data_IF_289182677401
#
_entry.id   IF_289182677401
#
_cell.length_a   1.000
_cell.length_b   1.000
_cell.length_c   1.000
_cell.angle_alpha   90.00
_cell.angle_beta   90.00
_cell.angle_gamma   90.00
#
_symmetry.space_group_name_H-M   'P 1'
#
loop_
_entity.id
_entity.type
_entity.pdbx_description
1 polymer ?
#
# COMPACT_ATOMS: atom_id res chain seq x y z
N UNK A 1 -1.73 2.09 29.13
CA UNK A 1 -2.41 1.48 27.58
C UNK A 1 -2.64 2.70 26.59
N UNK A 2 -3.63 3.89 26.29
CA UNK A 2 -3.68 4.65 25.40
C UNK A 2 -2.45 5.50 24.84
N UNK A 3 -1.38 5.80 25.89
CA UNK A 3 -0.04 6.44 25.41
C UNK A 3 0.60 5.81 24.99
N UNK A 4 1.07 4.01 25.62
CA UNK A 4 1.66 3.05 24.35
C UNK A 4 1.49 3.00 23.39
N UNK A 5 0.16 2.41 22.96
CA UNK A 5 -0.43 2.09 22.02
C UNK A 5 -0.22 3.53 20.66
N UNK A 6 -1.03 4.75 21.07
CA UNK A 6 -0.74 5.94 20.32
C UNK A 6 0.48 6.07 19.92
N UNK A 7 1.97 6.17 20.72
CA UNK A 7 3.17 6.12 20.21
C UNK A 7 3.73 4.86 19.40
N UNK A 8 3.08 3.40 19.35
CA UNK A 8 3.11 2.20 18.53
C UNK A 8 2.48 2.98 16.95
N UNK A 9 1.33 3.36 17.54
CA UNK A 9 0.77 3.77 16.29
C UNK A 9 1.26 4.93 15.05
N UNK A 10 1.92 5.71 15.69
CA UNK A 10 2.25 7.06 15.42
C UNK A 10 4.03 6.51 14.58
N UNK A 11 4.54 5.50 15.44
CA UNK A 11 5.38 4.61 14.65
C UNK A 11 5.22 3.85 13.51
N UNK A 12 4.26 3.04 13.25
CA UNK A 12 3.47 2.49 12.24
C UNK A 12 3.32 3.31 11.53
N UNK A 13 2.52 3.93 11.49
CA UNK A 13 2.23 5.21 10.35
C UNK A 13 3.29 5.72 9.85
N UNK A 14 4.23 5.82 10.24
CA UNK A 14 5.50 6.57 10.00
C UNK A 14 6.15 5.56 8.93
N UNK A 15 6.34 4.32 9.76
CA UNK A 15 6.50 3.45 8.39
C UNK A 15 5.86 2.82 7.50
N UNK A 16 4.13 2.95 7.86
CA UNK A 16 3.33 2.53 6.53
C UNK A 16 3.28 4.25 5.44
N UNK A 17 3.70 5.45 5.71
CA UNK A 17 3.41 6.67 5.21
C UNK A 17 4.68 6.63 3.80
N UNK A 18 5.00 5.99 2.85
CA UNK A 18 5.47 5.98 1.82
C UNK A 18 5.23 6.82 0.59
N UNK A 19 5.96 6.91 -0.41
CA UNK A 19 5.65 7.46 -1.88
C UNK A 19 4.00 7.05 -2.36
N UNK A 20 2.96 6.19 -2.38
CA UNK A 20 2.16 6.21 -2.84
C UNK A 20 0.83 7.05 -2.11
N UNK A 21 1.24 6.88 -1.43
CA UNK A 21 0.24 7.73 -0.15
C UNK A 21 0.33 8.92 -0.38
N UNK A 22 1.01 9.47 -1.12
CA UNK A 22 1.30 11.28 -1.18
C UNK A 22 0.88 11.21 -2.66
N UNK A 23 1.13 10.43 -3.72
CA UNK A 23 0.70 10.60 -5.01
C UNK A 23 -0.69 10.66 -5.39
N UNK A 24 -1.15 9.21 -5.11
CA UNK A 24 -2.60 8.69 -5.26
C UNK A 24 -3.78 8.99 -4.93
N UNK A 25 -3.81 9.48 -3.69
CA UNK A 25 -4.85 10.77 -3.37
C UNK A 25 -5.35 12.01 -4.30
N UNK A 26 -4.42 12.56 -4.09
CA UNK A 26 -4.46 14.00 -4.95
C UNK A 26 -4.60 13.80 -6.57
N UNK A 27 -4.21 12.42 -6.93
CA UNK A 27 -4.46 12.66 -8.48
C UNK A 27 -5.66 11.55 -8.39
N UNK A 28 -6.49 10.88 -7.02
CA UNK A 28 -8.06 10.11 -7.39
C UNK A 28 -8.46 11.71 -7.49
N UNK A 29 -8.52 12.45 -6.68
CA UNK A 29 -9.04 13.60 -6.23
C UNK A 29 -9.13 14.40 -7.87
N UNK A 30 -8.46 14.77 -8.56
CA UNK A 30 -7.81 15.40 -9.77
C UNK A 30 -8.98 14.58 -10.59
N UNK A 31 -8.85 13.45 -11.16
CA UNK A 31 -9.58 12.58 -12.00
C UNK A 31 -11.02 12.19 -11.13
N UNK A 32 -11.50 12.07 -10.01
CA UNK A 32 -12.77 12.14 -9.54
C UNK A 32 -13.85 12.76 -9.77
N UNK A 33 -13.40 14.21 -9.94
CA UNK A 33 -14.41 15.49 -9.98
C UNK A 33 -15.23 15.56 -9.31
N UNK A 34 -16.41 15.44 -9.96
CA UNK A 34 -18.03 15.92 -9.18
C UNK A 34 -18.26 14.36 -7.98
N UNK A 35 -17.81 13.78 -8.40
CA UNK A 35 -17.80 12.39 -7.70
C UNK A 35 -17.20 11.65 -6.74
N UNK A 36 -16.35 12.63 -6.47
CA UNK A 36 -15.31 12.90 -4.96
C UNK A 36 -16.08 11.67 -4.22
N UNK A 37 -16.89 12.04 -3.39
CA UNK A 37 -17.21 11.53 -2.00
C UNK A 37 -17.53 9.83 -2.28
N UNK A 38 -17.74 9.43 -3.65
CA UNK A 38 -18.25 8.35 -3.70
C UNK A 38 -16.50 7.28 -4.09
N UNK A 39 -15.70 8.27 -4.63
CA UNK A 39 -14.67 7.54 -5.43
C UNK A 39 -13.48 7.31 -3.88
N UNK A 40 -13.31 8.40 -3.08
CA UNK A 40 -13.06 8.77 -1.89
C UNK A 40 -13.30 7.67 -0.86
N UNK A 41 -14.48 7.09 -0.96
CA UNK A 41 -14.79 6.22 0.11
C UNK A 41 -14.66 4.98 -0.32
N UNK A 42 -14.82 4.42 -1.76
CA UNK A 42 -13.93 3.21 -1.92
C UNK A 42 -12.13 3.50 -1.56
N UNK A 43 -11.74 4.34 -2.34
CA UNK A 43 -9.97 4.02 -1.88
C UNK A 43 -9.92 4.55 -0.19
N UNK A 44 -10.39 5.10 1.05
CA UNK A 44 -10.17 5.02 2.29
C UNK A 44 -10.48 3.55 2.62
N UNK A 45 -11.54 2.87 2.03
CA UNK A 45 -12.16 1.69 2.66
C UNK A 45 -10.68 0.37 1.99
N UNK A 46 -10.58 0.59 0.55
CA UNK A 46 -9.22 -0.41 0.47
C UNK A 46 -7.49 -0.13 0.82
N UNK A 47 -7.60 1.15 0.31
CA UNK A 47 -6.29 2.17 0.86
C UNK A 47 -5.77 1.70 2.57
N UNK A 48 -7.00 2.04 3.23
CA UNK A 48 -6.32 2.19 4.57
C UNK A 48 -7.68 1.38 5.52
N UNK A 49 -8.73 0.85 5.22
CA UNK A 49 -9.68 -0.12 5.88
C UNK A 49 -8.82 -1.45 5.81
N UNK A 50 -8.31 -1.90 4.99
CA UNK A 50 -7.92 -2.83 4.40
C UNK A 50 -6.45 -3.42 5.15
N UNK A 51 -5.71 -2.19 4.60
CA UNK A 51 -4.28 -2.21 5.60
C UNK A 51 -4.05 -2.43 6.87
N UNK A 52 -5.26 -1.97 7.23
CA UNK A 52 -5.15 -1.50 9.15
C UNK A 52 -5.87 -3.00 9.43
N UNK A 53 -6.87 -3.81 8.42
CA UNK A 53 -7.13 -4.72 8.83
C UNK A 53 -6.32 -6.22 9.08
N UNK A 54 -5.69 -5.72 7.46
CA UNK A 54 -4.47 -6.78 7.49
C UNK A 54 -3.28 -6.77 8.75
N UNK A 55 -3.16 -5.73 8.72
CA UNK A 55 -1.95 -5.39 10.16
C UNK A 55 -2.55 -6.02 11.71
N UNK A 56 -3.82 -5.77 11.58
CA UNK A 56 -4.39 -6.08 13.18
C UNK A 56 -4.38 -7.97 13.31
N UNK A 57 -4.50 -8.52 11.74
CA UNK A 57 -4.61 -9.91 11.79
C UNK A 57 -3.57 -11.21 12.30
N UNK A 58 -1.92 -10.09 11.26
CA UNK A 58 -1.20 -10.20 11.64
C UNK A 58 -0.36 -10.11 12.82
N UNK A 59 -0.38 -9.10 13.45
CA UNK A 59 -0.53 -9.04 14.75
C UNK A 59 -0.77 -9.97 15.76
N UNK A 60 -2.56 -10.25 15.69
CA UNK A 60 -2.58 -11.34 16.50
C UNK A 60 -2.03 -12.82 16.26
N UNK A 61 -1.27 -12.91 15.24
CA UNK A 61 -1.02 -14.41 15.41
C UNK A 61 0.99 -13.71 15.23
N UNK A 62 1.46 -14.45 16.61
CA UNK A 62 3.02 -14.66 16.98
C UNK A 62 3.97 -15.66 15.98
N UNK A 63 3.17 -16.04 15.04
CA UNK A 63 3.53 -17.15 14.12
C UNK A 63 3.27 -16.57 12.36
N UNK A 64 2.33 -15.50 12.48
CA UNK A 64 2.79 -14.45 11.10
C UNK A 64 1.76 -15.50 10.04
N UNK A 65 1.54 -14.38 9.06
CA UNK A 65 1.14 -15.08 7.67
C UNK A 65 1.41 -16.57 7.18
N UNK A 66 2.62 -16.17 6.96
CA UNK A 66 3.17 -17.81 6.28
C UNK A 66 2.72 -19.08 7.25
N UNK A 67 2.10 -18.78 8.53
CA UNK A 67 1.49 -20.23 9.23
C UNK A 67 0.45 -20.15 9.11
N UNK A 68 -0.47 -18.88 8.97
CA UNK A 68 -1.75 -18.59 8.90
C UNK A 68 -2.32 -19.35 7.68
N UNK A 69 -1.49 -18.91 6.48
CA UNK A 69 -1.86 -19.01 5.14
C UNK A 69 -1.36 -20.74 4.97
N UNK A 70 -0.68 -21.67 5.42
CA UNK A 70 0.05 -22.97 5.50
C UNK A 70 -1.37 -23.92 6.07
N UNK A 71 -1.44 -23.12 7.47
CA UNK A 71 -2.76 -24.05 8.10
C UNK A 71 -4.10 -24.54 7.39
N UNK A 72 -4.31 -23.03 7.33
CA UNK A 72 -5.78 -22.58 6.24
C UNK A 72 -5.72 -23.53 4.56
N UNK A 73 -4.77 -23.03 3.97
CA UNK A 73 -4.99 -23.26 2.82
C UNK A 73 -3.79 -24.09 2.17
N UNK A 74 -2.66 -24.25 2.35
CA UNK A 74 -1.80 -24.87 1.69
C UNK A 74 -0.05 -24.57 2.03
N UNK A 75 0.42 -25.21 2.24
CA UNK A 75 2.22 -24.72 2.87
C UNK A 75 2.62 -24.21 1.14
N UNK A 76 2.47 -24.56 0.13
CA UNK A 76 3.29 -24.33 -1.11
C UNK A 76 2.63 -22.93 -1.77
N UNK A 77 0.98 -22.73 -1.42
CA UNK A 77 0.58 -21.71 -1.99
C UNK A 77 1.00 -20.79 -0.79
N UNK A 78 1.03 -20.57 0.33
CA UNK A 78 2.19 -19.51 1.24
C UNK A 78 2.95 -19.08 1.06
N UNK A 79 4.17 -19.61 0.16
CA UNK A 79 5.01 -19.72 -0.06
C UNK A 79 5.69 -18.65 -1.73
N UNK A 80 4.06 -19.24 -2.16
CA UNK A 80 4.31 -19.19 -3.95
C UNK A 80 3.29 -17.28 -3.74
N UNK A 81 2.44 -17.23 -3.07
CA UNK A 81 1.44 -16.03 -2.59
C UNK A 81 2.67 -15.03 -1.89
N UNK A 82 3.52 -15.47 -0.67
CA UNK A 82 4.31 -14.27 0.16
C UNK A 82 5.38 -13.78 -0.74
N UNK A 83 6.09 -14.95 -1.49
CA UNK A 83 7.14 -14.84 -2.56
C UNK A 83 6.62 -13.45 -3.71
N UNK A 84 5.31 -14.19 -4.47
CA UNK A 84 4.80 -12.87 -5.17
C UNK A 84 4.39 -11.40 -4.61
N UNK A 85 3.87 -11.55 -3.30
CA UNK A 85 3.65 -10.50 -2.31
C UNK A 85 5.28 -9.45 -1.99
N UNK A 86 6.29 -10.52 -1.44
CA UNK A 86 7.69 -9.78 -1.38
C UNK A 86 8.12 -9.36 -2.37
N UNK A 87 7.80 -9.18 -3.35
CA UNK A 87 8.63 -9.08 -4.90
C UNK A 87 8.12 -7.76 -5.47
N UNK A 88 6.73 -7.65 -5.51
CA UNK A 88 5.96 -6.67 -5.34
C UNK A 88 6.03 -5.55 -4.88
N UNK A 89 6.48 -5.63 -3.18
CA UNK A 89 6.61 -4.50 -2.15
C UNK A 89 8.00 -4.24 -1.91
N UNK A 90 8.92 -5.39 -3.01
CA UNK A 90 10.15 -5.01 -2.36
C UNK A 90 10.85 -4.90 -4.24
N UNK A 91 11.40 -5.65 -4.70
CA UNK A 91 12.44 -4.72 -5.79
C UNK A 91 11.47 -4.71 -7.06
N UNK A 92 10.04 -4.91 -7.25
CA UNK A 92 9.45 -4.67 -8.51
C UNK A 92 8.84 -3.20 -8.79
N UNK A 93 8.19 -2.90 -7.47
CA UNK A 93 7.42 -1.69 -7.74
C UNK A 93 7.20 -0.46 -6.47
N UNK A 94 7.56 -1.34 -4.95
CA UNK A 94 7.13 -0.35 -4.03
C UNK A 94 9.02 0.94 -3.88
N UNK A 95 9.85 -0.16 -4.23
CA UNK A 95 11.31 0.14 -3.95
C UNK A 95 11.43 0.89 -5.07
N UNK A 96 11.12 0.93 -6.09
CA UNK A 96 11.45 1.60 -7.36
C UNK A 96 10.68 2.82 -7.51
N UNK A 97 9.51 2.87 -7.06
CA UNK A 97 8.27 3.85 -7.06
C UNK A 97 9.26 4.78 -6.37
N UNK A 98 9.68 4.48 -4.75
CA UNK A 98 9.69 5.28 -3.62
C UNK A 98 10.81 6.32 -4.01
N UNK A 99 11.94 5.88 -4.83
CA UNK A 99 12.44 6.91 -5.34
C UNK A 99 12.23 7.68 -6.64
N UNK A 100 11.61 6.62 -7.45
CA UNK A 100 11.14 7.80 -8.63
C UNK A 100 10.09 8.89 -7.89
N UNK A 101 9.24 8.91 -7.17
CA UNK A 101 8.07 9.78 -6.46
C UNK A 101 8.91 10.64 -5.94
N UNK A 102 9.67 10.20 -5.29
CA UNK A 102 10.82 11.37 -4.46
C UNK A 102 11.55 12.37 -5.51
N UNK A 103 11.85 11.65 -6.65
CA UNK A 103 12.70 12.56 -7.78
C UNK A 103 11.48 13.23 -8.09
N UNK A 104 10.31 12.87 -8.78
CA UNK A 104 9.33 13.66 -9.16
C UNK A 104 8.80 14.44 -8.71
N UNK A 105 8.64 14.24 -7.30
CA UNK A 105 7.85 15.51 -6.56
C UNK A 105 8.81 16.42 -6.38
N UNK A 106 9.75 16.36 -5.66
CA UNK A 106 11.35 16.81 -5.20
C UNK A 106 11.65 17.92 -6.20
N UNK A 107 12.64 16.18 -6.60
CA UNK A 107 13.70 17.23 -7.86
C UNK A 107 13.56 17.83 -9.35
N UNK A 108 12.67 17.11 -9.81
CA UNK A 108 12.07 17.27 -10.82
C UNK A 108 11.61 18.69 -11.42
N UNK A 109 11.03 19.59 -10.60
CA UNK A 109 10.09 20.36 -10.75
C UNK A 109 11.40 21.91 -10.76
N UNK A 110 12.52 21.12 -10.07
CA UNK A 110 13.96 22.21 -9.91
C UNK A 110 15.33 22.15 -11.54
N UNK A 111 14.82 21.16 -12.19
CA UNK A 111 15.39 21.05 -13.11
C UNK A 111 14.81 21.37 -14.82
N UNK A 112 15.65 22.21 -15.61
CA UNK A 112 15.49 22.30 -16.82
C UNK A 112 15.11 20.77 -17.51
N UNK A 113 13.94 21.07 -18.27
CA UNK A 113 13.29 19.61 -19.29
C UNK A 113 14.58 18.86 -19.51
N UNK A 114 15.96 19.45 -20.38
CA UNK A 114 16.44 18.47 -20.95
C UNK A 114 17.72 17.92 -20.09
N UNK A 115 17.59 17.76 -18.71
CA UNK A 115 18.23 17.21 -17.52
C UNK A 115 17.62 16.78 -16.65
N UNK A 116 15.81 16.32 -17.12
CA UNK A 116 15.25 15.51 -16.21
C UNK A 116 15.80 14.06 -16.21
N UNK A 117 15.99 13.33 -17.12
CA UNK A 117 16.49 11.90 -17.65
C UNK A 117 17.49 11.79 -16.73
N UNK A 118 18.88 12.75 -16.97
CA UNK A 118 19.91 12.25 -16.08
C UNK A 118 19.70 12.69 -15.36
N UNK A 119 19.37 14.01 -14.90
CA UNK A 119 18.83 13.64 -13.21
C UNK A 119 18.54 12.49 -12.30
N UNK A 120 17.03 12.36 -13.23
CA UNK A 120 16.74 10.40 -12.41
C UNK A 120 17.54 9.76 -12.24
N UNK A 121 18.72 9.65 -13.37
CA UNK A 121 19.54 8.65 -13.00
C UNK A 121 20.87 8.60 -12.24
N UNK A 122 21.46 10.26 -11.98
CA UNK A 122 22.17 10.63 -11.04
C UNK A 122 21.45 10.29 -9.09
N UNK A 123 20.12 10.80 -9.46
CA UNK A 123 19.78 10.96 -7.94
C UNK A 123 19.10 9.49 -7.48
N UNK A 124 18.54 8.62 -8.72
CA UNK A 124 18.63 6.87 -7.96
C UNK A 124 19.72 6.44 -8.07
N UNK A 125 20.57 6.60 -8.18
CA UNK A 125 22.20 5.98 -7.85
C UNK A 125 22.51 6.78 -6.69
N UNK A 126 22.51 7.64 -6.08
CA UNK A 126 22.86 8.37 -5.24
C UNK A 126 21.89 8.10 -3.89
N UNK A 127 20.66 7.43 -4.45
CA UNK A 127 19.85 7.49 -3.28
C UNK A 127 19.90 5.76 -2.99
N UNK A 128 19.93 4.98 -4.28
CA UNK A 128 19.97 3.29 -3.79
C UNK A 128 21.25 3.22 -3.77
N UNK A 129 22.19 3.36 -3.49
CA UNK A 129 23.97 3.14 -2.51
C UNK A 129 23.89 4.11 -1.32
N UNK A 130 22.93 4.47 -1.14
CA UNK A 130 22.85 5.00 0.34
C UNK A 130 21.90 4.13 0.75
N UNK A 131 20.54 3.83 0.28
CA UNK A 131 19.92 2.41 0.97
C UNK A 131 20.39 1.40 0.80
N UNK A 132 21.48 0.78 0.37
CA UNK A 132 21.74 -0.20 0.13
C UNK A 132 22.83 -0.76 1.83
N UNK A 133 23.73 0.70 1.57
CA UNK A 133 24.41 0.64 2.47
C UNK A 133 23.82 0.89 4.20
N UNK A 134 23.21 1.19 3.93
CA UNK A 134 21.78 1.65 5.19
C UNK A 134 21.01 0.69 5.97
N UNK A 135 20.50 -0.49 4.41
CA UNK A 135 20.21 -1.32 4.46
C UNK A 135 21.12 -2.58 5.07
N UNK A 136 22.49 -2.85 4.71
CA UNK A 136 22.90 -3.88 5.36
C UNK A 136 23.40 -3.79 6.83
N UNK A 137 23.40 -3.16 7.35
CA UNK A 137 23.50 -2.90 8.80
C UNK A 137 21.96 -1.55 9.50
N UNK A 138 21.04 -2.30 9.53
CA UNK A 138 20.13 -1.87 9.63
C UNK A 138 19.96 -1.42 11.48
N UNK A 139 20.42 -0.44 11.14
CA UNK A 139 21.04 0.67 12.70
C UNK A 139 19.57 1.29 13.11
N UNK A 140 19.93 1.59 14.88
CA UNK A 140 18.98 2.80 15.00
C UNK A 140 18.43 3.84 14.48
N UNK A 141 19.49 4.27 13.41
CA UNK A 141 19.09 5.56 12.94
C UNK A 141 18.12 6.07 12.01
N UNK A 142 17.77 4.91 11.05
CA UNK A 142 16.83 4.41 10.57
C UNK A 142 15.11 5.16 11.40
N UNK A 143 15.04 3.97 12.64
CA UNK A 143 14.44 4.47 13.55
C UNK A 143 14.00 5.54 13.76
N UNK A 144 15.46 6.33 14.41
CA UNK A 144 15.56 8.04 14.91
C UNK A 144 14.94 8.88 13.91
N UNK A 145 15.51 8.95 13.06
CA UNK A 145 14.96 9.64 11.74
C UNK A 145 13.60 9.50 11.13
N UNK A 146 13.16 8.34 11.46
CA UNK A 146 11.45 8.18 10.96
C UNK A 146 10.70 8.57 11.99
N UNK A 147 10.93 8.65 13.05
CA UNK A 147 10.27 8.97 14.55
C UNK A 147 10.38 10.30 14.70
N UNK A 148 10.91 11.11 14.08
CA UNK A 148 11.19 12.59 13.93
C UNK A 148 10.55 13.17 12.57
N UNK A 149 10.91 12.71 11.80
CA UNK A 149 10.93 13.22 10.37
C UNK A 149 9.18 12.82 10.37
N UNK A 150 8.77 11.76 10.20
CA UNK A 150 7.12 11.57 9.77
C UNK A 150 6.40 12.42 10.60
N UNK A 151 6.59 12.29 11.62
CA UNK A 151 5.41 13.31 12.60
C UNK A 151 5.75 14.97 12.00
N UNK A 152 6.91 15.29 11.70
CA UNK A 152 7.53 16.62 10.80
C UNK A 152 6.13 16.72 9.53
N UNK A 153 6.72 16.02 8.86
CA UNK A 153 6.32 15.50 7.30
C UNK A 153 4.76 15.47 7.69
N UNK A 154 4.02 14.68 8.24
CA UNK A 154 2.66 14.64 8.49
C UNK A 154 1.79 15.70 9.14
N UNK A 155 2.34 17.09 9.74
CA UNK A 155 1.94 18.28 10.40
C UNK A 155 2.09 19.46 9.16
N UNK A 156 3.23 18.76 8.27
CA UNK A 156 3.57 19.64 7.04
C UNK A 156 2.62 19.56 6.22
N UNK A 157 2.22 18.52 5.78
CA UNK A 157 0.66 18.21 4.70
C UNK A 157 -0.51 18.29 4.93
N UNK A 158 -0.77 18.11 6.37
CA UNK A 158 -1.90 18.52 6.92
C UNK A 158 -1.74 20.48 6.35
N UNK A 159 -0.93 21.41 7.15
CA UNK A 159 -1.11 22.34 6.76
C UNK A 159 -1.23 23.19 5.49
N UNK A 160 -0.76 21.88 4.26
CA UNK A 160 -0.53 22.19 3.38
C UNK A 160 -1.71 21.96 2.56
N UNK A 161 -2.77 21.30 3.36
CA UNK A 161 -4.48 20.66 3.02
C UNK A 161 -5.41 21.76 3.61
N UNK A 162 -4.56 22.58 4.75
CA UNK A 162 -5.59 23.29 5.41
C UNK A 162 -5.56 24.59 4.45
N UNK A 163 -4.20 24.89 4.23
CA UNK A 163 -4.44 26.37 3.62
C UNK A 163 -4.59 26.16 2.34
N UNK A 164 -4.90 25.08 1.19
CA UNK A 164 -4.97 24.42 0.03
C UNK A 164 -6.61 24.56 0.02
N UNK A 165 -7.03 24.44 0.88
CA UNK A 165 -8.88 23.65 1.05
C UNK A 165 -8.97 25.27 1.82
N UNK A 166 -8.27 26.19 2.33
CA UNK A 166 -8.99 28.17 2.55
C UNK A 166 -9.02 28.51 1.10
N UNK A 167 -7.67 28.22 0.10
CA UNK A 167 -7.40 28.79 -1.05
C UNK A 167 -8.29 28.47 -2.04
N UNK A 168 -8.26 27.15 -2.35
CA UNK A 168 -8.86 26.32 -3.45
C UNK A 168 -10.23 25.49 -3.34
N UNK A 169 -10.88 25.57 -1.96
CA UNK A 169 -11.74 25.07 -1.93
C UNK A 169 -13.55 25.22 -2.26
N UNK A 170 -13.31 26.46 -3.13
CA UNK A 170 -14.60 27.35 -3.70
C UNK A 170 -14.39 27.23 -5.46
N UNK A 171 -13.04 26.78 -5.66
CA UNK A 171 -13.39 26.65 -7.15
C UNK A 171 -13.78 25.13 -7.96
N UNK A 172 -14.06 25.48 -8.98
CA UNK A 172 -15.09 24.45 -9.94
C UNK A 172 -13.88 22.77 -9.74
N UNK A 173 -14.73 22.39 -9.57
CA UNK A 173 -13.86 20.67 -9.96
C UNK A 173 -13.60 20.84 -11.52
N UNK A 174 -12.49 19.81 -11.67
CA UNK A 174 -12.18 19.50 -13.09
C UNK A 174 -13.68 18.63 -13.21
N UNK A 175 -13.73 18.08 -14.60
CA UNK A 175 -14.71 16.75 -15.01
C UNK A 175 -13.98 15.55 -14.96
N UNK A 176 -15.11 14.83 -14.53
CA UNK A 176 -14.58 13.32 -14.20
C UNK A 176 -14.29 12.41 -15.19
N UNK A 177 -13.23 11.97 -14.95
CA UNK A 177 -12.73 10.78 -16.22
C UNK A 177 -13.62 9.82 -16.51
N UNK A 178 -13.91 9.25 -17.65
CA UNK A 178 -14.44 8.36 -18.10
C UNK A 178 -14.67 7.56 -17.11
N UNK A 179 -13.80 6.45 -16.14
CA UNK A 179 -13.30 5.39 -15.48
C UNK A 179 -14.30 5.77 -14.44
N UNK A 180 -13.96 6.84 -13.61
CA UNK A 180 -14.79 7.72 -12.41
C UNK A 180 -16.23 7.72 -12.66
N UNK A 181 -16.66 8.22 -13.78
CA UNK A 181 -17.70 8.70 -13.76
C UNK A 181 -18.78 7.15 -14.24
N UNK A 182 -18.21 6.12 -14.62
CA UNK A 182 -18.49 4.95 -15.13
C UNK A 182 -18.87 4.71 -13.68
N UNK A 183 -17.97 4.17 -12.61
CA UNK A 183 -18.14 3.99 -11.40
C UNK A 183 -17.04 4.11 -10.54
N UNK A 184 -17.39 5.34 -9.57
CA UNK A 184 -16.75 6.40 -8.85
C UNK A 184 -15.71 5.11 -7.91
N UNK A 185 -16.97 4.84 -7.24
CA UNK A 185 -17.00 4.17 -6.30
C UNK A 185 -15.57 2.80 -6.24
N UNK A 186 -15.54 2.55 -7.26
CA UNK A 186 -14.80 1.09 -7.73
C UNK A 186 -13.74 1.41 -8.28
N UNK A 187 -13.52 2.47 -8.95
CA UNK A 187 -12.51 3.31 -9.52
C UNK A 187 -11.43 3.77 -8.08
N UNK A 188 -12.29 4.27 -7.30
CA UNK A 188 -11.62 5.03 -6.23
C UNK A 188 -11.18 3.71 -5.16
N UNK A 189 -11.54 2.52 -5.18
CA UNK A 189 -11.41 1.49 -4.28
C UNK A 189 -10.27 0.54 -5.29
N UNK A 190 -10.27 0.67 -6.48
CA UNK A 190 -8.91 0.09 -6.93
C UNK A 190 -7.53 0.79 -7.10
N UNK A 191 -8.06 2.43 -6.81
CA UNK A 191 -6.86 3.48 -6.96
C UNK A 191 -5.80 3.37 -5.44
N UNK A 192 -6.79 2.67 -4.93
CA UNK A 192 -6.55 2.19 -3.26
C UNK A 192 -4.98 1.41 -2.86
N UNK A 193 -5.68 0.25 -4.18
CA UNK A 193 -4.50 -0.54 -4.02
C UNK A 193 -3.05 -0.19 -4.77
N UNK A 194 -3.20 1.01 -5.48
CA UNK A 194 -2.17 1.46 -5.69
C UNK A 194 -0.77 2.20 -4.50
N UNK A 195 -1.45 2.33 -3.53
CA UNK A 195 -1.02 2.29 -2.60
C UNK A 195 -0.05 1.58 -1.61
N UNK A 196 -0.36 0.78 -1.70
CA UNK A 196 0.44 -1.17 -1.46
C UNK A 196 0.37 -1.24 0.03
N UNK A 197 -0.73 -0.42 0.50
CA UNK A 197 -0.73 -0.48 2.16
C UNK A 197 -1.07 -1.83 2.93
N UNK A 198 -2.01 -2.35 2.02
CA UNK A 198 -2.44 -3.37 2.21
C UNK A 198 -1.19 -4.83 2.40
N UNK A 199 -0.65 -4.94 1.45
CA UNK A 199 0.50 -5.52 1.10
C UNK A 199 1.62 -5.34 1.76
N UNK A 200 1.42 -4.64 1.79
CA UNK A 200 2.71 -3.62 3.33
C UNK A 200 2.39 -4.77 4.63
N UNK A 201 1.26 -4.21 4.99
CA UNK A 201 0.66 -4.52 6.01
C UNK A 201 1.06 -5.94 6.57
N UNK A 202 1.00 -7.15 5.55
CA UNK A 202 2.04 -7.99 5.49
C UNK A 202 2.68 -8.51 6.21
N UNK A 203 3.73 -7.46 5.53
CA UNK A 203 5.17 -7.48 5.70
C UNK A 203 5.12 -7.02 7.30
N UNK A 204 4.84 -5.47 7.05
CA UNK A 204 4.96 -4.59 8.37
C UNK A 204 4.63 -5.07 9.56
N UNK A 205 3.97 -6.31 9.29
CA UNK A 205 2.78 -6.89 10.86
C UNK A 205 4.49 -7.53 11.53
N UNK A 206 4.84 -8.26 11.00
CA UNK A 206 6.44 -9.09 11.64
C UNK A 206 6.87 -7.76 12.54
N UNK A 207 6.92 -6.55 12.43
CA UNK A 207 7.81 -5.53 12.91
C UNK A 207 6.80 -5.00 13.95
N UNK A 208 5.64 -5.02 13.46
CA UNK A 208 4.69 -4.64 14.38
C UNK A 208 4.54 -5.28 16.11
N UNK A 209 4.70 -6.80 15.62
CA UNK A 209 4.86 -7.73 16.72
C UNK A 209 5.92 -7.63 17.38
N UNK A 210 6.98 -7.39 16.93
CA UNK A 210 8.29 -7.33 17.41
C UNK A 210 8.37 -5.77 18.47
N UNK A 211 7.82 -5.10 17.81
CA UNK A 211 7.55 -3.66 18.43
C UNK A 211 6.48 -3.54 19.53
N UNK A 212 5.22 -4.52 19.67
CA UNK A 212 4.35 -4.68 20.85
C UNK A 212 4.97 -5.49 21.96
N UNK A 213 5.49 -6.58 21.36
CA UNK A 213 6.58 -7.11 22.50
C UNK A 213 7.70 -6.48 23.22
N UNK A 214 7.82 -5.53 22.30
CA UNK A 214 8.92 -5.18 23.32
C UNK A 214 8.50 -4.43 24.70
N UNK A 215 7.50 -4.09 24.45
CA UNK A 215 6.06 -3.16 25.37
C UNK A 215 6.34 -3.58 26.70
N UNK A 216 6.11 -4.96 26.98
CA UNK A 216 6.45 -5.61 28.09
C UNK A 216 4.67 -5.85 28.37
N UNK A 217 4.10 -6.53 27.98
CA UNK A 217 1.97 -6.19 28.14
C UNK A 217 2.12 -7.22 29.44
N UNK A 218 1.70 -7.28 30.56
CA UNK A 218 1.13 -7.96 31.61
C UNK A 218 0.28 -8.72 31.57
N UNK A 219 -1.11 -8.66 30.39
CA UNK A 219 -2.09 -10.10 29.78
C UNK A 219 -2.29 -9.96 28.88
N UNK A 220 -2.98 -10.68 28.09
CA UNK A 220 -3.48 -10.82 26.63
C UNK A 220 -4.42 -9.92 26.64
N UNK A 221 -5.29 -9.47 27.33
CA UNK A 221 -6.34 -8.22 27.03
C UNK A 221 -5.68 -7.15 26.87
N UNK A 222 -4.68 -6.38 27.58
CA UNK A 222 -4.10 -5.40 27.53
C UNK A 222 -3.34 -5.30 25.89
N UNK A 223 -2.48 -6.37 25.60
CA UNK A 223 -1.95 -6.38 24.06
C UNK A 223 -3.35 -6.73 23.02
N UNK A 224 -4.79 -7.53 23.42
CA UNK A 224 -5.19 -6.88 22.14
C UNK A 224 -6.13 -5.17 22.41
N UNK A 225 -6.10 -4.49 23.59
CA UNK A 225 -6.52 -3.25 23.35
C UNK A 225 -5.44 -2.65 22.78
N UNK A 226 -3.76 -2.50 22.81
CA UNK A 226 -3.42 -2.13 22.52
C UNK A 226 -3.20 -2.33 20.96
N UNK A 227 -3.66 -2.84 20.25
CA UNK A 227 -3.37 -3.58 19.16
C UNK A 227 -4.74 -2.51 18.27
N UNK A 228 -5.99 -2.43 18.99
CA UNK A 228 -7.14 -1.87 18.46
C UNK A 228 -6.70 -0.27 18.32
N UNK A 229 -6.00 0.29 19.43
CA UNK A 229 -6.06 1.71 19.78
C UNK A 229 -4.49 2.13 18.14
N UNK A 230 -3.59 1.03 18.21
CA UNK A 230 -3.30 1.10 16.91
C UNK A 230 -3.68 1.43 15.54
N UNK A 231 -4.28 0.17 15.95
CA UNK A 231 -5.55 -0.07 14.33
C UNK A 231 -6.00 1.52 13.80
N UNK A 232 -6.93 1.79 15.47
CA UNK A 232 -7.87 2.95 14.81
C UNK A 232 -6.89 4.54 14.62
N UNK A 233 -5.41 4.52 15.64
CA UNK A 233 -4.88 6.06 15.49
C UNK A 233 -3.96 5.49 13.75
N UNK A 234 -4.02 4.73 13.34
CA UNK A 234 -3.49 4.46 11.92
C UNK A 234 -4.39 4.82 11.03
N UNK A 235 -5.59 3.89 11.24
CA UNK A 235 -6.78 4.16 10.60
C UNK A 235 -6.78 5.86 9.87
N UNK A 236 -7.37 6.62 11.30
CA UNK A 236 -7.68 8.02 11.63
C UNK A 236 -6.29 8.79 10.81
N UNK A 237 -5.75 8.25 11.51
CA UNK A 237 -3.87 9.56 10.90
C UNK A 237 -4.47 9.11 9.25
N UNK A 238 -4.82 8.24 8.54
CA UNK A 238 -4.46 7.82 6.83
C UNK A 238 -5.38 8.59 6.00
N UNK A 239 -6.82 8.34 7.07
CA UNK A 239 -7.75 8.75 6.36
C UNK A 239 -7.88 10.21 6.11
N UNK A 240 -7.16 10.72 7.39
CA UNK A 240 -7.32 12.20 7.21
C UNK A 240 -6.26 12.75 6.01
N UNK A 241 -5.58 12.30 6.17
CA UNK A 241 -4.37 12.94 5.12
C UNK A 241 -5.01 12.37 3.80
N UNK A 242 -5.18 10.97 3.66
CA UNK A 242 -6.08 10.40 1.99
C UNK A 242 -7.16 11.53 1.96
N UNK A 243 -8.10 11.55 2.47
CA UNK A 243 -9.23 12.89 2.11
C UNK A 243 -8.66 14.26 1.75
N UNK A 244 -7.71 14.62 2.92
CA UNK A 244 -7.62 15.84 3.06
C UNK A 244 -6.86 16.10 1.38
N UNK A 245 -5.34 15.43 0.64
CA UNK A 245 -4.54 15.26 -0.25
C UNK A 245 -5.59 15.09 -1.49
N UNK A 246 -6.62 14.19 -1.53
CA UNK A 246 -7.51 13.86 -2.23
C UNK A 246 -8.15 15.37 -2.60
N UNK A 247 -9.08 15.96 -1.50
CA UNK A 247 -9.65 17.26 -1.71
C UNK A 247 -8.54 18.07 -2.29
N UNK A 248 -7.48 18.23 -1.50
CA UNK A 248 -6.65 19.59 -2.72
C UNK A 248 -6.40 19.19 -3.84
N UNK A 249 -6.38 17.86 -4.20
CA UNK A 249 -6.12 17.79 -5.58
C UNK A 249 -7.36 17.99 -6.54
N UNK A 250 -8.60 17.45 -6.05
CA UNK A 250 -10.03 17.70 -6.42
C UNK A 250 -10.37 19.76 -7.25
N UNK A 251 -9.47 19.92 -6.20
CA UNK A 251 -10.00 21.71 -6.21
C UNK A 251 -8.88 22.51 -6.66
N UNK A 252 -7.29 21.97 -6.68
CA UNK A 252 -6.53 22.23 -7.26
C UNK A 252 -6.48 22.45 -9.22
N UNK A 253 -6.36 23.87 -9.85
CA UNK A 253 -6.26 23.62 -10.83
C UNK A 253 -5.25 22.67 -11.32
N UNK A 254 -5.71 21.93 -12.45
CA UNK A 254 -4.34 20.61 -13.25
C UNK A 254 -4.53 20.87 -14.65
N UNK A 255 -3.54 21.37 -15.51
CA UNK A 255 -3.32 21.08 -17.06
C UNK A 255 -3.72 20.29 -17.44
N UNK A 256 -4.41 20.26 -18.37
CA UNK A 256 -5.39 19.03 -19.20
C UNK A 256 -3.82 18.20 -19.78
N UNK A 257 -2.92 18.40 -20.05
CA UNK A 257 -1.91 18.11 -20.65
C UNK A 257 -1.29 17.14 -19.62
N UNK A 258 -1.32 17.56 -18.32
CA UNK A 258 -0.90 16.82 -16.87
C UNK A 258 -1.51 15.31 -16.70
N UNK A 259 -3.21 16.00 -16.66
CA UNK A 259 -4.09 14.94 -16.35
C UNK A 259 -3.76 13.97 -17.65
N UNK A 260 -3.57 13.66 -18.97
CA UNK A 260 -3.33 12.71 -20.07
C UNK A 260 -2.01 12.11 -19.65
N UNK A 261 -0.91 13.09 -19.10
CA UNK A 261 0.05 12.30 -19.07
C UNK A 261 0.37 10.78 -18.13
N UNK A 262 -0.82 11.20 -17.39
CA UNK A 262 -1.04 9.76 -16.22
C UNK A 262 -1.18 10.48 -14.69
N UNK A 263 -0.28 10.48 -13.95
CA UNK A 263 -0.27 10.50 -12.46
C UNK A 263 -0.09 12.37 -12.36
N UNK A 264 -1.55 12.64 -12.25
CA UNK A 264 -1.67 14.32 -11.96
C UNK A 264 -1.58 14.61 -10.66
N UNK A 265 -1.59 13.60 -9.57
CA UNK A 265 -0.89 14.08 -7.98
C UNK A 265 0.25 14.51 -8.01
N UNK A 266 1.69 13.93 -8.20
CA UNK A 266 3.06 14.27 -8.40
C UNK A 266 2.95 16.17 -8.48
N UNK A 267 1.99 16.04 -9.80
CA UNK A 267 2.12 18.39 -9.87
C UNK A 267 1.33 19.17 -8.94
N UNK A 268 0.13 18.22 -8.66
CA UNK A 268 -0.50 18.56 -7.28
C UNK A 268 0.09 19.42 -6.39
N UNK A 269 1.16 17.69 -5.69
CA UNK A 269 1.52 18.00 -4.51
C UNK A 269 2.70 19.51 -4.89
N UNK A 270 3.36 19.02 -5.76
CA UNK A 270 4.42 20.11 -6.02
C UNK A 270 4.06 21.61 -6.39
N UNK A 271 3.24 21.95 -6.91
CA UNK A 271 2.40 23.26 -7.51
C UNK A 271 1.52 23.70 -6.50
N UNK A 272 1.28 22.62 -5.82
CA UNK A 272 0.21 23.74 -4.78
C UNK A 272 1.59 24.00 -3.79
N UNK A 273 1.99 23.32 -3.35
CA UNK A 273 3.54 23.67 -2.20
C UNK A 273 4.06 24.97 -2.95
N UNK A 274 4.16 25.19 -3.77
CA UNK A 274 5.19 26.26 -4.51
C UNK A 274 3.82 27.53 -4.06
N UNK A 275 2.69 27.21 -4.56
CA UNK A 275 1.64 28.33 -4.82
C UNK A 275 1.40 28.60 -3.36
N UNK A 276 1.29 27.93 -1.93
CA UNK A 276 1.15 28.35 -0.73
C UNK A 276 1.68 29.07 -0.11
N UNK A 277 3.03 28.07 -0.32
CA UNK A 277 4.42 28.62 0.77
C UNK A 277 5.66 29.23 -0.46
N UNK A 278 5.43 29.34 -1.71
CA UNK A 278 6.54 30.22 -2.65
C UNK A 278 7.69 29.27 -2.63
N UNK A 279 8.02 29.57 -3.74
CA UNK A 279 9.72 28.69 -4.51
C UNK A 279 10.11 28.32 -3.84
N UNK A 280 10.50 28.72 -2.44
CA UNK A 280 11.63 27.93 -1.69
C UNK A 280 10.80 27.03 -0.79
N UNK A 281 9.72 26.74 -0.78
CA UNK A 281 9.53 25.60 -0.49
C UNK A 281 9.34 24.45 -1.02
N UNK A 282 9.42 24.22 -2.35
CA UNK A 282 9.87 23.37 -3.08
C UNK A 282 11.16 22.84 -2.75
N UNK A 283 12.54 23.08 -2.22
CA UNK A 283 13.11 22.50 -1.85
C UNK A 283 13.37 22.19 -0.24
N UNK A 284 12.35 22.37 0.42
CA UNK A 284 11.51 21.90 1.67
C UNK A 284 11.11 20.44 1.38
N UNK A 285 10.49 20.48 0.59
CA UNK A 285 9.12 19.20 0.53
C UNK A 285 10.11 18.28 -0.49
N UNK A 286 10.96 18.83 -1.30
CA UNK A 286 12.30 17.45 -2.10
C UNK A 286 12.79 16.89 -0.87
N UNK A 287 13.06 18.08 0.30
CA UNK A 287 13.92 16.80 1.52
C UNK A 287 12.97 16.11 2.24
N UNK A 288 11.84 16.61 2.20
CA UNK A 288 10.93 15.68 2.77
C UNK A 288 10.43 14.54 2.62
N UNK A 289 10.14 14.77 1.71
CA UNK A 289 9.59 13.63 0.60
C UNK A 289 10.58 12.76 0.11
N UNK A 290 11.56 13.12 -0.27
CA UNK A 290 13.40 12.22 -0.32
C UNK A 290 13.39 11.48 0.98
N UNK A 291 13.93 11.78 2.15
CA UNK A 291 14.05 11.07 3.47
C UNK A 291 12.76 10.06 3.59
N UNK A 292 11.43 10.62 3.69
CA UNK A 292 10.51 9.95 3.56
C UNK A 292 10.37 8.56 3.09
N UNK A 293 10.48 8.91 1.78
CA UNK A 293 10.46 7.74 0.47
C UNK A 293 11.79 6.82 1.04
N UNK A 294 13.12 7.33 1.46
CA UNK A 294 14.38 6.86 1.47
C UNK A 294 13.82 5.78 3.07
N UNK A 295 13.32 6.32 3.92
CA UNK A 295 13.81 5.52 4.92
C UNK A 295 12.26 4.13 4.90
N UNK A 296 11.21 4.31 4.03
CA UNK A 296 10.49 3.08 3.35
C UNK A 296 11.23 1.99 2.45
N UNK A 297 12.06 2.79 1.64
CA UNK A 297 12.97 2.33 0.90
C UNK A 297 13.79 0.90 1.39
N UNK A 298 14.49 1.72 2.52
CA UNK A 298 15.26 1.03 3.40
C UNK A 298 14.61 -0.29 3.86
N UNK A 299 13.70 0.45 4.79
CA UNK A 299 12.77 -0.45 5.47
C UNK A 299 12.30 -2.17 4.73
N UNK A 300 11.98 -1.50 3.29
CA UNK A 300 11.61 -2.59 2.15
C UNK A 300 12.48 -3.55 1.95
N UNK A 301 13.58 -3.03 1.48
CA UNK A 301 14.67 -3.87 1.37
C UNK A 301 15.08 -4.99 2.44
N UNK A 302 15.35 -4.44 4.03
CA UNK A 302 15.77 -5.22 5.10
C UNK A 302 14.53 -6.63 4.95
N UNK A 303 12.93 -6.20 4.90
CA UNK A 303 11.89 -6.67 5.55
C UNK A 303 12.13 -7.83 4.39
N UNK A 304 12.39 -7.68 2.80
CA UNK A 304 12.13 -8.38 1.76
C UNK A 304 13.24 -9.49 2.10
N UNK A 305 14.66 -8.74 2.21
CA UNK A 305 15.88 -9.47 2.27
C UNK A 305 15.79 -10.71 3.28
N UNK A 306 15.39 -9.94 4.36
CA UNK A 306 14.95 -10.99 5.47
C UNK A 306 13.90 -12.01 5.40
N UNK A 307 12.71 -12.37 4.76
CA UNK A 307 11.84 -12.97 4.30
C UNK A 307 12.66 -13.90 3.38
N UNK A 308 13.45 -13.72 2.31
CA UNK A 308 13.92 -14.21 1.05
C UNK A 308 14.84 -15.54 1.68
N UNK A 309 15.85 -14.44 3.11
CA UNK A 309 16.66 -15.34 3.85
C UNK A 309 16.17 -16.58 4.93
N UNK A 310 15.40 -16.34 5.38
CA UNK A 310 14.34 -17.13 6.26
C UNK A 310 13.65 -18.18 5.08
N UNK A 311 13.13 -18.14 4.18
CA UNK A 311 12.44 -19.00 2.89
C UNK A 311 13.25 -19.68 2.31
N UNK A 312 14.42 -19.16 2.02
CA UNK A 312 15.60 -19.62 1.58
C UNK A 312 17.10 -19.31 1.65
N UNK A 313 17.61 -19.98 2.75
CA UNK A 313 18.48 -20.02 3.37
C UNK A 313 19.64 -20.13 2.39
N UNK A 314 20.10 -20.64 1.15
CA UNK A 314 21.01 -21.19 0.37
C UNK A 314 21.61 -19.83 0.16
N UNK A 315 21.10 -18.50 -0.10
CA UNK A 315 21.94 -17.14 -0.37
C UNK A 315 22.04 -16.18 1.32
N UNK A 316 23.25 -15.67 1.32
CA UNK A 316 22.69 -14.76 2.63
C UNK A 316 21.82 -13.66 1.98
N UNK A 317 21.36 -12.65 3.48
CA UNK A 317 20.82 -11.93 3.67
C UNK A 317 21.42 -10.68 2.85
N UNK A 318 23.14 -10.45 3.03
CA UNK A 318 23.76 -9.62 1.77
C UNK A 318 23.27 -9.85 0.35
N UNK A 319 23.46 -10.89 -0.04
CA UNK A 319 23.26 -10.92 -1.43
C UNK A 319 21.74 -10.92 -1.87
N UNK A 320 20.92 -10.98 -1.37
CA UNK A 320 19.24 -10.95 -1.58
C UNK A 320 19.53 -9.13 -1.24
N UNK A 321 19.57 -8.59 -0.37
CA UNK A 321 19.82 -6.78 -0.38
C UNK A 321 20.24 -6.16 -1.53
N UNK A 322 21.55 -6.80 -1.64
CA UNK A 322 22.33 -6.79 -2.93
C UNK A 322 20.98 -6.89 -4.05
N UNK A 323 20.90 -7.85 -4.34
CA UNK A 323 20.07 -7.80 -5.82
C UNK A 323 18.67 -7.73 -5.57
N UNK A 324 18.17 -7.50 -4.69
CA UNK A 324 17.02 -6.14 -4.75
C UNK A 324 16.47 -4.67 -4.84
N UNK A 325 17.99 -4.47 -4.32
CA UNK A 325 18.81 -3.09 -4.69
C UNK A 325 19.05 -2.54 -6.57
N UNK A 326 19.81 -4.05 -7.02
CA UNK A 326 19.81 -3.80 -7.88
C UNK A 326 18.63 -3.85 -9.15
N UNK A 327 18.05 -4.76 -8.54
CA UNK A 327 16.65 -4.72 -9.24
C UNK A 327 15.80 -3.33 -9.49
N UNK A 328 15.49 -2.88 -8.14
CA UNK A 328 14.86 -1.80 -7.61
C UNK A 328 15.66 -0.73 -8.42
N UNK A 329 16.88 -0.25 -8.40
CA UNK A 329 17.65 0.76 -9.30
C UNK A 329 17.17 0.88 -10.81
N UNK A 330 17.45 -0.30 -11.55
CA UNK A 330 17.05 -0.55 -13.15
C UNK A 330 15.70 -0.52 -12.92
N UNK A 331 14.36 -0.44 -12.39
CA UNK A 331 13.16 -0.49 -12.52
C UNK A 331 12.78 1.06 -12.60
N UNK A 332 13.69 1.77 -11.23
CA UNK A 332 13.50 2.91 -10.93
C UNK A 332 13.77 3.61 -12.22
N UNK A 333 14.65 3.55 -12.85
CA UNK A 333 15.15 4.31 -14.18
C UNK A 333 14.41 4.09 -15.42
N UNK A 334 13.33 3.24 -15.08
CA UNK A 334 11.97 3.30 -16.17
C UNK A 334 10.69 4.53 -16.19
N UNK A 335 11.79 5.03 -14.86
CA UNK A 335 10.26 6.26 -14.60
C UNK A 335 8.97 5.83 -14.17
N UNK A 336 8.45 6.52 -13.48
CA UNK A 336 7.15 6.46 -12.40
C UNK A 336 6.27 5.43 -12.92
N UNK A 337 5.45 6.81 -14.41
CA UNK A 337 4.96 5.79 -15.05
C UNK A 337 4.53 5.18 -15.82
N UNK A 338 5.51 4.25 -15.59
CA UNK A 338 5.68 3.02 -16.15
C UNK A 338 5.81 1.59 -14.72
N UNK A 339 6.71 1.99 -14.03
CA UNK A 339 6.26 1.54 -12.63
C UNK A 339 4.66 1.30 -12.48
N UNK A 340 3.69 2.10 -12.19
CA UNK A 340 2.29 2.61 -12.26
C UNK A 340 1.73 1.42 -13.11
N UNK A 341 1.83 1.47 -14.19
CA UNK A 341 1.41 0.62 -15.40
C UNK A 341 1.83 -0.61 -14.95
N UNK A 342 2.88 -1.62 -14.91
CA UNK A 342 3.23 -2.58 -14.65
C UNK A 342 2.91 -3.48 -13.33
N UNK A 343 2.53 -2.53 -12.44
CA UNK A 343 2.21 -2.58 -11.05
C UNK A 343 0.87 -3.13 -10.74
N UNK A 344 -0.03 -2.08 -11.91
CA UNK A 344 -1.80 -2.05 -11.62
C UNK A 344 -1.78 -3.82 -12.06
N UNK A 345 -1.60 -4.26 -13.17
CA UNK A 345 -2.58 -5.49 -13.34
C UNK A 345 -1.46 -6.69 -12.29
N UNK A 346 -0.64 -6.74 -11.72
CA UNK A 346 -0.13 -7.83 -10.76
C UNK A 346 -1.24 -7.40 -9.04
N UNK A 347 -1.12 -5.92 -8.76
CA UNK A 347 -1.87 -5.66 -7.90
C UNK A 347 -3.40 -5.93 -7.97
N UNK A 348 -4.16 -5.91 -8.96
CA UNK A 348 -5.65 -6.66 -9.29
C UNK A 348 -5.37 -8.03 -9.17
N UNK A 349 -4.55 -8.30 -8.68
CA UNK A 349 -4.27 -10.09 -9.10
C UNK A 349 -4.18 -10.81 -7.61
N UNK A 350 -3.06 -9.98 -6.61
CA UNK A 350 -2.68 -10.07 -5.17
C UNK A 350 -3.65 -9.34 -4.44
N UNK A 351 -3.97 -8.32 -4.39
CA UNK A 351 -5.50 -7.69 -3.42
C UNK A 351 -6.37 -8.27 -3.44
N UNK A 352 -7.09 -9.05 -4.41
CA UNK A 352 -8.32 -9.88 -3.99
C UNK A 352 -8.09 -11.27 -2.92
N UNK A 353 -6.55 -11.66 -3.69
CA UNK A 353 -5.94 -13.05 -2.91
C UNK A 353 -5.88 -12.60 -1.66
N UNK A 354 -5.25 -11.61 -1.03
CA UNK A 354 -5.30 -10.61 -0.06
C UNK A 354 -6.00 -10.80 0.74
N UNK A 355 -7.27 -10.27 0.06
CA UNK A 355 -8.67 -9.32 1.18
C UNK A 355 -9.41 -11.13 1.69
N UNK A 356 -9.02 -11.78 0.68
CA UNK A 356 -9.88 -13.29 0.92
C UNK A 356 -9.09 -14.00 1.95
N UNK A 357 -8.17 -13.84 1.76
CA UNK A 357 -7.00 -14.51 3.07
C UNK A 357 -7.27 -13.81 4.36
N UNK A 358 -7.39 -12.56 4.52
CA UNK A 358 -7.64 -12.08 5.86
C UNK A 358 -9.34 -11.86 6.12
N UNK A 359 -10.31 -12.30 5.32
CA UNK A 359 -11.41 -12.34 5.40
C UNK A 359 -11.62 -13.82 6.09
N UNK A 360 -10.82 -14.54 5.63
CA UNK A 360 -11.25 -16.34 6.00
C UNK A 360 -10.45 -15.90 7.26
N UNK A 361 -9.28 -15.61 7.75
CA UNK A 361 -8.79 -15.77 8.56
C UNK A 361 -9.49 -14.90 9.69
N UNK A 362 -10.32 -14.26 9.86
CA UNK A 362 -11.09 -13.29 10.10
C UNK A 362 -12.46 -14.36 10.73
N UNK A 363 -13.24 -14.92 9.55
CA UNK A 363 -14.14 -15.58 10.03
C UNK A 363 -14.16 -16.92 10.87
N UNK A 364 -13.11 -17.58 10.24
CA UNK A 364 -12.49 -18.50 10.89
C UNK A 364 -12.22 -19.02 12.13
N UNK A 365 -12.18 -17.62 13.07
CA UNK A 365 -11.81 -16.88 14.18
C UNK A 365 -13.18 -17.79 15.16
N UNK A 366 -14.18 -17.02 14.54
CA UNK A 366 -15.44 -17.09 15.48
C UNK A 366 -16.48 -18.24 14.86
N UNK A 367 -16.46 -18.48 13.34
CA UNK A 367 -17.02 -19.65 13.17
C UNK A 367 -16.09 -20.68 11.99
N UNK A 368 -16.24 -22.10 12.65
CA UNK A 368 -14.66 -22.94 12.05
C UNK A 368 -15.30 -23.40 10.98
N UNK A 369 -14.85 -22.74 9.91
CA UNK A 369 -14.59 -23.11 8.36
C UNK A 369 -14.22 -24.19 7.53
N UNK A 370 -14.61 -25.08 6.51
CA UNK A 370 -14.09 -26.38 6.29
C UNK A 370 -12.76 -25.98 5.40
N UNK A 371 -11.77 -26.34 5.78
CA UNK A 371 -10.05 -26.43 4.95
C UNK A 371 -10.64 -26.26 3.27
N UNK A 372 -11.32 -27.18 3.13
CA UNK A 372 -11.59 -27.59 1.58
C UNK A 372 -12.36 -26.17 1.05
N UNK A 373 -12.95 -25.89 1.70
CA UNK A 373 -14.28 -24.93 1.68
C UNK A 373 -13.65 -23.25 1.48
N UNK A 374 -12.22 -23.35 2.34
CA UNK A 374 -11.11 -22.05 2.23
C UNK A 374 -9.98 -22.32 0.99
N UNK A 375 -10.16 -23.53 0.67
CA UNK A 375 -9.17 -23.86 -0.45
C UNK A 375 -10.23 -23.19 -1.64
N UNK A 376 -11.46 -23.76 -1.81
CA UNK A 376 -11.85 -23.52 -3.09
C UNK A 376 -12.30 -22.10 -2.99
N UNK A 377 -12.59 -21.57 -2.27
CA UNK A 377 -12.94 -19.92 -1.76
C UNK A 377 -11.31 -19.27 -2.83
N UNK A 378 -10.21 -19.54 -2.31
CA UNK A 378 -9.16 -18.51 -2.53
C UNK A 378 -8.74 -19.08 -4.03
N UNK A 379 -9.12 -20.46 -4.51
CA UNK A 379 -8.71 -20.56 -6.09
C UNK A 379 -9.31 -20.22 -6.77
N UNK A 380 -11.03 -19.70 -6.38
CA UNK A 380 -12.37 -19.10 -7.15
C UNK A 380 -11.40 -17.60 -7.22
N UNK A 381 -11.29 -17.24 -6.09
CA UNK A 381 -10.82 -15.96 -6.40
C UNK A 381 -9.60 -15.78 -7.05
N UNK A 382 -8.55 -16.47 -6.81
CA UNK A 382 -6.90 -16.35 -7.74
C UNK A 382 -7.96 -16.91 -9.27
N UNK A 383 -8.36 -17.65 -9.91
CA UNK A 383 -8.69 -17.88 -11.15
C UNK A 383 -9.32 -16.78 -11.76
N UNK A 384 -10.51 -15.92 -10.78
CA UNK A 384 -11.06 -14.48 -11.62
C UNK A 384 -10.45 -13.23 -11.44
N UNK A 385 -9.72 -13.58 -10.67
CA UNK A 385 -8.48 -12.43 -10.54
C UNK A 385 -7.62 -12.78 -12.31
N UNK A 386 -7.10 -13.59 -12.50
CA UNK A 386 -5.84 -13.92 -13.42
C UNK A 386 -6.66 -14.08 -14.86
N UNK A 387 -7.99 -14.49 -14.85
CA UNK A 387 -8.49 -14.33 -15.75
C UNK A 387 -9.66 -13.13 -16.29
N UNK A 388 -9.82 -12.18 -15.22
CA UNK A 388 -9.95 -10.84 -15.03
C UNK A 388 -8.56 -10.40 -15.82
N UNK A 389 -7.34 -10.10 -15.82
CA UNK A 389 -6.53 -9.67 -16.03
C UNK A 389 -6.02 -10.13 -17.79
N UNK A 390 -5.95 -11.73 -17.48
CA UNK A 390 -5.72 -11.75 -19.14
C UNK A 390 -6.59 -11.64 -20.12
N UNK A 391 -7.94 -11.73 -19.79
CA UNK A 391 -8.86 -11.18 -20.66
C UNK A 391 -9.12 -10.02 -21.34
N UNK A 392 -8.29 -9.05 -19.90
CA UNK A 392 -7.88 -7.15 -20.36
C UNK A 392 -7.08 -6.95 -21.32
N UNK A 393 -5.53 -7.79 -20.88
CA UNK A 393 -4.28 -7.25 -21.48
C UNK A 393 -4.20 -8.47 -22.89
N UNK A 394 -4.59 -9.02 -23.16
CA UNK A 394 -4.75 -9.80 -24.03
C UNK A 394 -6.15 -9.98 -25.23
N UNK A 395 -6.91 -8.59 -24.72
CA UNK A 395 -8.08 -9.06 -25.74
C UNK A 395 -8.97 -10.09 -26.27
N UNK A 396 -8.94 -11.12 -24.92
CA UNK A 396 -9.39 -12.23 -25.11
C UNK A 396 -11.03 -12.25 -25.00
N UNK A 397 -11.75 -11.72 -25.79
CA UNK A 397 -13.71 -11.24 -25.67
C UNK A 397 -14.07 -12.77 -24.46
N UNK A 398 -14.03 -13.30 -24.87
CA UNK A 398 -15.13 -14.77 -24.40
C UNK A 398 -14.65 -14.55 -22.66
N UNK A 399 -13.30 -14.34 -22.73
CA UNK A 399 -12.86 -14.52 -20.92
C UNK A 399 -13.29 -12.85 -20.08
N UNK A 400 -13.23 -11.73 -20.90
CA UNK A 400 -13.74 -10.99 -20.52
C UNK A 400 -15.04 -10.68 -20.70
N UNK A 401 -15.49 -11.03 -21.48
CA UNK A 401 -17.33 -11.74 -21.38
C UNK A 401 -17.97 -12.24 -20.20
N UNK A 402 -17.43 -13.64 -20.01
CA UNK A 402 -17.53 -14.46 -18.73
C UNK A 402 -17.21 -13.86 -17.40
N UNK A 403 -16.09 -12.75 -17.04
CA UNK A 403 -16.11 -11.76 -15.80
C UNK A 403 -16.67 -10.98 -16.35
N UNK A 404 -17.23 -10.02 -16.99
CA UNK A 404 -17.75 -8.99 -16.75
C UNK A 404 -19.21 -9.38 -16.77
N UNK A 405 -20.00 -10.39 -16.45
CA UNK A 405 -21.03 -10.84 -16.42
C UNK A 405 -21.32 -11.44 -15.27
N UNK A 406 -20.18 -11.40 -14.16
CA UNK A 406 -20.19 -11.57 -12.45
C UNK A 406 -20.65 -10.60 -11.90
N UNK A 407 -21.10 -10.37 -10.75
CA UNK A 407 -21.92 -8.89 -9.96
C UNK A 407 -20.74 -8.63 -9.61
N UNK A 408 -20.86 -6.99 -9.33
CA UNK A 408 -19.93 -5.93 -9.01
C UNK A 408 -18.61 -6.12 -10.21
N UNK A 409 -19.08 -6.54 -11.48
CA UNK A 409 -17.64 -6.40 -12.39
C UNK A 409 -17.70 -5.02 -12.42
N UNK A 410 -18.98 -4.13 -12.98
CA UNK A 410 -18.74 -2.76 -13.53
C UNK A 410 -18.08 -1.94 -12.28
N UNK A 411 -18.12 -2.70 -11.06
CA UNK A 411 -17.40 -1.83 -10.19
C UNK A 411 -16.26 -2.30 -9.62
N UNK A 412 -15.30 -3.17 -10.85
CA UNK A 412 -14.08 -3.92 -10.94
C UNK A 412 -13.70 -4.94 -9.98
N UNK A 413 -15.06 -5.58 -9.30
CA UNK A 413 -15.19 -6.38 -8.27
C UNK A 413 -15.73 -7.69 -8.14
N UNK A 414 -15.15 -8.51 -9.56
CA UNK A 414 -15.79 -9.56 -10.31
C UNK A 414 -15.50 -10.68 -9.16
N UNK A 415 -14.60 -10.62 -7.89
CA UNK A 415 -14.24 -11.65 -7.19
C UNK A 415 -15.18 -11.57 -5.65
N UNK A 416 -15.84 -10.15 -5.66
CA UNK A 416 -16.28 -10.14 -4.38
C UNK A 416 -17.69 -11.65 -4.06
N UNK A 417 -18.27 -11.66 -4.84
CA UNK A 417 -19.62 -12.64 -4.67
C UNK A 417 -19.13 -13.56 -4.44
N UNK A 418 -18.29 -14.40 -5.68
CA UNK A 418 -17.50 -15.68 -5.31
C UNK A 418 -16.89 -16.00 -4.25
N UNK A 419 -16.42 -14.68 -3.64
CA UNK A 419 -15.26 -14.80 -2.46
C UNK A 419 -16.54 -14.89 -1.05
N UNK A 420 -17.60 -14.04 -1.03
CA UNK A 420 -18.75 -14.39 -0.12
C UNK A 420 -19.45 -15.53 0.04
N UNK A 421 -19.82 -16.06 -1.44
CA UNK A 421 -20.67 -17.17 -1.41
C UNK A 421 -19.80 -18.57 -1.28
N UNK A 422 -18.17 -18.51 -1.33
CA UNK A 422 -16.92 -19.40 -1.11
C UNK A 422 -17.03 -19.31 0.43
N UNK A 423 -16.78 -18.23 1.11
CA UNK A 423 -16.69 -18.09 2.49
C UNK A 423 -17.92 -19.04 3.17
N UNK A 424 -18.98 -18.85 2.92
CA UNK A 424 -20.37 -19.30 3.60
C UNK A 424 -20.53 -20.47 3.09
N UNK A 425 -20.41 -21.02 2.04
CA UNK A 425 -20.13 -22.53 1.51
C UNK A 425 -19.32 -22.97 2.15
N UNK A 426 -18.01 -22.96 2.39
CA UNK A 426 -17.26 -23.37 3.57
C UNK A 426 -18.09 -23.79 4.93
N UNK A 427 -19.03 -22.70 5.46
CA UNK A 427 -19.62 -23.63 6.78
C UNK A 427 -20.03 -24.88 6.49
N UNK A 428 -20.31 -25.24 5.76
CA UNK A 428 -21.60 -26.11 5.51
C UNK A 428 -20.47 -27.58 4.96
N UNK A 429 -19.57 -27.42 4.90
CA UNK A 429 -18.70 -28.38 3.75
C UNK A 429 -18.00 -29.19 5.13
N UNK A 430 -17.71 -30.46 5.22
CA UNK A 430 -16.69 -31.49 6.34
C UNK A 430 -15.41 -30.32 6.53
N UNK A 431 -14.80 -31.92 7.21
CA UNK A 431 -13.38 -31.03 7.81
C UNK A 431 -13.02 -29.59 8.49
N UNK A 432 -14.08 -29.22 9.22
CA UNK A 432 -14.20 -27.95 10.15
C UNK A 432 -12.95 -28.32 10.44
N UNK A 433 -11.77 -26.89 10.69
CA UNK A 433 -10.71 -26.13 11.51
C UNK A 433 -11.45 -26.15 12.89
N UNK A 434 -10.90 -26.82 13.45
CA UNK A 434 -11.39 -25.76 15.25
C UNK A 434 -10.30 -25.02 15.26
N UNK A 435 -11.53 -23.68 15.90
CA UNK A 435 -10.85 -22.49 15.81
C UNK A 435 -9.68 -22.46 16.66
N UNK A 436 -8.90 -22.10 16.45
CA UNK A 436 -7.38 -21.86 16.92
C UNK A 436 -7.73 -20.54 18.03
N UNK A 437 -8.01 -20.44 19.21
CA UNK A 437 -7.72 -19.17 19.92
C UNK A 437 -6.47 -18.80 19.76
N UNK A 438 -6.53 -17.24 19.89
CA UNK A 438 -5.34 -16.60 19.95
C UNK A 438 -4.05 -16.92 21.24
N UNK A 439 -3.57 -17.59 21.16
CA UNK A 439 -2.54 -18.20 21.58
C UNK A 439 -1.38 -16.94 21.20
N UNK A 440 -1.62 -16.16 22.30
CA UNK A 440 -0.49 -14.96 22.94
C UNK A 440 0.70 -16.26 23.71
N UNK A 441 2.10 -16.83 24.01
CA UNK A 441 2.79 -16.90 24.39
C UNK A 441 3.21 -16.09 25.46
N UNK A 442 2.91 -16.96 27.13
CA UNK A 442 2.67 -15.81 28.02
C UNK A 442 4.30 -15.59 28.34
#
# INVERSE_FOLDING_TARGET
>A
MIKKGALTGLLLFGIFFGAGNLIFPPSLGTLSGQHFWSAIAGFVLSGVGLAVLTLIIGTLNPKGYIHEISQKIAPWFAIVYLVALYLSIGPFFAIPRTATVAYEVGISPMLSKNMTGIGLIVFTTLYFAAAYLISLNPSKILDRIGRILTPVFAVLIIILVILGALKYGTTTHQQASQAYSASAFGQGFLEGYNTLDALASVAFSVIAVTTLNQLGFKNKKEYISTIWVVGLMVALGFSAMYIGLAFLGNHFPVPAEIIAKGNPGVYVLSQATQAIFGPTAQIFLAAMVTVTCFTTTAGLIVSTGEFFHKTFPKLSYKVYATVFTLIGFVIANLGLNAIIQYSVPVLQILYPITIVIVLIVIVNKFLPLSKIGMQLTVAAVTLISFASILGQQFHIAWVSDKVNALPFAQASLPWLVPALVGILLSLFLPNKQKSERFEIES
#
